data_IF_089029895056
#
_entry.id   IF_089029895056
#
_cell.length_a   1.000
_cell.length_b   1.000
_cell.length_c   1.000
_cell.angle_alpha   90.00
_cell.angle_beta   90.00
_cell.angle_gamma   90.00
#
_symmetry.space_group_name_H-M   'P 1'
#
loop_
_entity.id
_entity.type
_entity.pdbx_description
1 polymer ?
#
# COMPACT_ATOMS: atom_id res chain seq x y z
N UNK A 1 -2.19 -53.57 54.55
CA UNK A 1 -2.36 -53.34 56.14
C UNK A 1 -1.23 -52.52 57.12
N UNK A 2 -1.40 -51.31 57.94
CA UNK A 2 -2.70 -50.36 57.34
C UNK A 2 -1.82 -48.94 57.20
N UNK A 3 -3.56 -48.08 57.09
CA UNK A 3 -2.90 -46.81 56.91
C UNK A 3 -2.94 -46.09 58.69
N UNK A 4 -2.64 -44.60 58.78
CA UNK A 4 -3.74 -43.96 58.75
C UNK A 4 -3.53 -42.09 58.06
N UNK A 5 -5.00 -41.77 57.81
CA UNK A 5 -5.62 -40.61 57.73
C UNK A 5 -4.98 -39.27 58.37
N UNK A 6 -4.89 -38.31 57.33
CA UNK A 6 -4.71 -36.92 58.09
C UNK A 6 -6.10 -36.43 57.34
N UNK A 7 -7.05 -35.69 57.62
CA UNK A 7 -8.14 -34.57 57.47
C UNK A 7 -7.99 -33.49 57.79
N UNK A 8 -8.11 -32.55 56.42
CA UNK A 8 -8.64 -31.48 56.41
C UNK A 8 -9.57 -30.87 55.90
N UNK A 9 -10.97 -31.24 56.12
CA UNK A 9 -12.15 -30.24 55.10
C UNK A 9 -12.30 -28.77 56.28
N UNK A 10 -12.41 -27.60 55.31
CA UNK A 10 -12.62 -26.65 55.94
C UNK A 10 -14.18 -26.08 55.01
N UNK A 11 -14.79 -26.04 55.29
CA UNK A 11 -16.19 -25.65 54.42
C UNK A 11 -16.70 -24.27 55.60
N UNK A 12 -17.19 -23.00 54.40
CA UNK A 12 -18.17 -22.23 54.59
C UNK A 12 -17.59 -21.35 53.56
N UNK A 13 -18.87 -21.37 52.17
CA UNK A 13 -19.83 -20.54 52.74
C UNK A 13 -19.66 -18.40 52.29
N UNK A 14 -20.14 -18.23 51.49
CA UNK A 14 -21.13 -17.43 50.90
C UNK A 14 -21.68 -16.69 50.04
N UNK A 15 -22.53 -17.22 49.53
CA UNK A 15 -23.49 -16.48 48.51
C UNK A 15 -23.51 -15.22 48.67
N UNK A 16 -23.50 -14.08 47.71
CA UNK A 16 -24.79 -13.05 47.52
C UNK A 16 -24.45 -12.39 46.57
N UNK A 17 -25.50 -12.52 45.62
CA UNK A 17 -25.59 -11.76 44.29
C UNK A 17 -26.89 -10.64 45.06
N UNK A 18 -26.47 -9.21 44.42
CA UNK A 18 -26.68 -7.98 44.72
C UNK A 18 -27.40 -7.81 43.22
N UNK A 19 -28.62 -8.05 43.28
CA UNK A 19 -29.51 -7.02 42.37
C UNK A 19 -29.85 -6.11 42.69
N UNK A 20 -30.12 -4.80 42.39
CA UNK A 20 -31.11 -3.30 42.81
C UNK A 20 -30.28 -2.97 41.80
N UNK A 21 -32.90 -2.38 41.37
CA UNK A 21 -33.41 -1.94 40.32
C UNK A 21 -33.58 -0.46 40.82
N UNK A 22 -33.44 0.18 39.70
CA UNK A 22 -34.05 1.49 39.50
C UNK A 22 -34.45 2.77 40.24
N UNK A 23 -34.51 3.71 39.44
CA UNK A 23 -34.93 5.16 40.09
C UNK A 23 -34.55 6.29 40.57
N UNK A 24 -34.10 7.11 39.91
CA UNK A 24 -33.99 8.53 40.42
C UNK A 24 -34.15 9.68 39.00
N UNK A 25 -35.13 9.79 38.74
CA UNK A 25 -36.19 11.33 39.04
C UNK A 25 -35.44 12.78 38.75
N UNK A 26 -36.36 13.03 38.07
CA UNK A 26 -36.02 14.90 37.89
C UNK A 26 -35.83 15.72 38.88
N UNK A 27 -35.13 17.08 38.25
CA UNK A 27 -36.14 18.52 38.63
C UNK A 27 -36.30 18.73 37.75
N UNK A 28 -37.01 19.45 36.82
CA UNK A 28 -37.44 20.67 35.93
C UNK A 28 -37.03 21.80 37.24
N UNK A 29 -36.38 22.74 35.88
CA UNK A 29 -36.71 24.44 35.65
C UNK A 29 -35.97 24.91 34.93
N UNK A 30 -36.23 25.09 32.98
CA UNK A 30 -36.91 26.23 33.20
C UNK A 30 -36.30 27.65 32.81
N UNK A 31 -35.36 27.60 31.57
CA UNK A 31 -35.45 28.87 31.21
C UNK A 31 -35.80 28.94 29.59
N UNK A 32 -36.84 30.38 29.31
CA UNK A 32 -38.02 30.45 28.26
C UNK A 32 -37.08 30.88 27.61
N UNK A 33 -37.32 30.95 26.46
CA UNK A 33 -36.98 32.40 25.02
C UNK A 33 -36.61 33.13 24.72
N UNK A 34 -36.37 33.52 23.97
CA UNK A 34 -36.18 34.38 22.86
C UNK A 34 -35.98 33.78 21.34
N UNK A 35 -36.86 33.86 20.45
CA UNK A 35 -36.78 34.26 19.05
C UNK A 35 -37.14 35.54 18.73
N UNK A 36 -36.09 35.94 17.77
CA UNK A 36 -37.06 37.29 16.98
C UNK A 36 -36.12 36.65 15.33
N UNK A 37 -37.05 36.48 14.21
CA UNK A 37 -36.77 36.18 12.93
C UNK A 37 -36.17 38.18 12.41
N UNK A 38 -35.33 37.73 11.24
CA UNK A 38 -34.80 38.97 10.81
C UNK A 38 -35.05 37.91 9.03
N UNK A 39 -36.33 38.20 8.21
CA UNK A 39 -36.11 38.19 7.00
C UNK A 39 -35.55 39.58 6.26
N UNK A 40 -35.06 39.35 5.31
CA UNK A 40 -34.60 40.26 4.58
C UNK A 40 -34.64 39.57 3.07
N UNK A 41 -35.48 40.55 2.18
CA UNK A 41 -35.66 39.75 0.85
C UNK A 41 -34.35 39.91 0.11
N UNK A 42 -34.60 38.68 -0.57
CA UNK A 42 -33.88 39.03 -2.45
C UNK A 42 -33.62 40.29 -3.13
N UNK A 43 -32.39 40.23 -3.52
CA UNK A 43 -32.36 40.90 -4.62
C UNK A 43 -30.73 39.92 -5.34
N UNK A 44 -30.93 39.48 -6.65
CA UNK A 44 -30.50 38.71 -7.76
C UNK A 44 -29.68 39.95 -8.78
N UNK A 45 -28.37 40.38 -8.60
CA UNK A 45 -27.84 41.08 -9.78
C UNK A 45 -28.19 40.40 -11.04
N UNK A 46 -28.58 40.20 -11.80
CA UNK A 46 -28.37 40.13 -13.03
C UNK A 46 -27.40 41.13 -13.75
N UNK A 47 -26.27 40.43 -13.64
CA UNK A 47 -25.18 41.54 -14.63
C UNK A 47 -25.02 40.94 -15.77
N UNK A 48 -25.64 41.08 -16.77
CA UNK A 48 -25.60 40.93 -18.32
C UNK A 48 -23.83 41.52 -18.53
N UNK A 49 -23.47 40.14 -18.82
CA UNK A 49 -22.12 40.73 -20.13
C UNK A 49 -20.99 41.95 -20.45
N UNK A 50 -20.03 41.24 -19.94
CA UNK A 50 -18.82 42.52 -20.42
C UNK A 50 -17.78 40.79 -19.96
N UNK A 51 -17.69 40.19 -21.73
CA UNK A 51 -16.86 39.36 -22.74
C UNK A 51 -15.61 40.32 -22.27
N UNK A 52 -15.05 39.72 -21.07
CA UNK A 52 -13.24 40.11 -21.10
C UNK A 52 -12.61 39.30 -22.34
N UNK A 53 -12.85 39.95 -23.72
CA UNK A 53 -11.48 39.40 -24.59
C UNK A 53 -10.04 39.29 -23.91
N UNK A 54 -9.80 38.03 -23.69
CA UNK A 54 -8.32 37.96 -23.90
C UNK A 54 -7.52 37.72 -25.38
N UNK A 55 -7.36 38.91 -25.54
CA UNK A 55 -6.76 38.93 -26.80
C UNK A 55 -4.99 38.64 -26.34
N UNK A 56 -5.00 37.63 -26.31
CA UNK A 56 -3.93 36.43 -26.50
C UNK A 56 -3.11 36.77 -27.80
N UNK A 57 -1.98 37.47 -28.29
CA UNK A 57 -0.86 37.45 -29.42
C UNK A 57 -0.54 36.29 -29.07
N UNK A 58 -1.19 35.53 -30.14
CA UNK A 58 -0.69 33.93 -30.65
C UNK A 58 0.29 34.84 -31.99
N UNK A 59 1.60 34.60 -32.25
CA UNK A 59 1.93 34.49 -33.54
C UNK A 59 1.01 33.44 -34.56
N UNK A 60 0.71 34.73 -35.75
CA UNK A 60 -0.10 34.31 -36.82
C UNK A 60 1.59 33.33 -37.73
N UNK A 61 1.42 32.12 -37.64
CA UNK A 61 1.88 31.52 -38.53
C UNK A 61 1.64 32.05 -39.75
N UNK A 62 2.48 32.97 -40.78
CA UNK A 62 1.51 32.98 -42.14
C UNK A 62 2.56 31.87 -42.75
N UNK A 63 1.06 31.29 -43.07
CA UNK A 63 0.73 30.31 -44.27
C UNK A 63 1.57 30.44 -45.56
N UNK A 64 2.82 31.15 -45.55
CA UNK A 64 3.57 31.28 -46.83
C UNK A 64 3.59 29.90 -47.75
N UNK A 65 3.23 29.64 -48.69
CA UNK A 65 3.53 28.89 -49.90
C UNK A 65 5.20 28.77 -50.30
N UNK A 66 5.98 28.45 -49.68
CA UNK A 66 7.42 28.54 -50.02
C UNK A 66 7.56 27.38 -50.77
N UNK A 67 7.81 26.73 -51.52
CA UNK A 67 8.45 25.43 -52.20
C UNK A 67 9.91 25.41 -51.61
N UNK A 68 10.27 24.64 -51.25
CA UNK A 68 11.73 23.70 -50.50
C UNK A 68 11.65 24.37 -48.87
N UNK A 69 10.90 24.17 -48.21
CA UNK A 69 11.36 23.94 -46.56
C UNK A 69 10.71 23.12 -45.96
N UNK A 70 11.42 22.09 -45.96
CA UNK A 70 11.62 20.91 -44.49
C UNK A 70 10.62 21.11 -43.72
N UNK A 71 10.19 19.98 -43.38
CA UNK A 71 9.17 19.51 -42.29
C UNK A 71 9.48 19.74 -40.98
N UNK A 72 9.15 21.03 -40.14
CA UNK A 72 9.49 21.22 -38.66
C UNK A 72 8.74 19.86 -38.10
N UNK A 73 9.72 19.16 -37.15
CA UNK A 73 9.33 18.00 -36.43
C UNK A 73 8.53 18.20 -35.20
N UNK A 74 7.56 18.18 -35.10
CA UNK A 74 6.41 18.22 -33.80
C UNK A 74 7.22 18.57 -32.56
N UNK A 75 6.84 19.45 -32.10
CA UNK A 75 7.13 19.15 -30.91
C UNK A 75 6.48 17.72 -29.51
N UNK A 76 6.92 16.83 -29.84
CA UNK A 76 6.64 15.63 -29.05
C UNK A 76 6.75 16.34 -27.53
N UNK A 77 6.14 16.55 -27.00
CA UNK A 77 5.59 16.00 -25.93
C UNK A 77 5.98 14.53 -25.61
N UNK A 78 6.74 14.15 -25.80
CA UNK A 78 7.05 12.54 -25.52
C UNK A 78 7.57 12.54 -24.22
N UNK A 79 6.80 12.76 -22.81
CA UNK A 79 6.98 11.89 -22.22
C UNK A 79 7.81 9.92 -22.11
N UNK A 80 9.09 10.37 -22.28
CA UNK A 80 9.71 9.16 -22.86
C UNK A 80 9.20 8.35 -21.58
N UNK A 81 8.33 7.33 -22.22
CA UNK A 81 7.96 6.11 -21.44
C UNK A 81 8.87 5.11 -21.85
N UNK A 82 9.86 5.03 -21.15
CA UNK A 82 10.85 4.13 -20.86
C UNK A 82 10.54 2.88 -20.86
N UNK A 83 9.77 2.59 -21.71
CA UNK A 83 9.45 1.26 -22.01
C UNK A 83 10.88 0.11 -21.64
N UNK A 84 10.94 -0.55 -20.09
CA UNK A 84 11.92 -1.63 -19.89
C UNK A 84 10.98 -2.66 -20.77
N UNK A 85 12.64 -3.32 -21.46
CA UNK A 85 12.18 -4.78 -22.00
C UNK A 85 11.99 -5.91 -21.29
N UNK A 86 11.23 -5.88 -20.25
CA UNK A 86 11.12 -7.25 -19.16
C UNK A 86 9.51 -7.08 -19.47
N UNK A 87 9.30 -8.58 -19.94
CA UNK A 87 8.27 -9.10 -20.10
C UNK A 87 6.94 -9.23 -18.78
N UNK A 88 6.28 -8.57 -18.15
CA UNK A 88 5.63 -8.22 -17.18
C UNK A 88 4.61 -9.18 -18.07
N UNK A 89 4.46 -10.24 -16.96
CA UNK A 89 3.49 -11.46 -16.67
C UNK A 89 2.05 -10.59 -17.01
N UNK A 90 1.13 -11.50 -17.68
CA UNK A 90 -0.02 -11.36 -17.27
C UNK A 90 -0.93 -12.39 -16.89
N UNK A 91 -0.67 -12.30 -15.25
CA UNK A 91 -1.12 -13.25 -14.28
C UNK A 91 -2.82 -13.12 -14.03
N UNK A 92 -3.42 -14.13 -13.65
CA UNK A 92 -4.92 -14.27 -12.96
C UNK A 92 -4.34 -13.37 -11.44
N UNK A 93 -5.67 -13.56 -11.27
CA UNK A 93 -6.00 -12.67 -9.79
C UNK A 93 -5.47 -14.01 -8.54
N UNK A 94 -5.60 -14.94 -8.75
CA UNK A 94 -5.55 -16.09 -8.05
C UNK A 94 -3.97 -16.34 -7.92
N UNK A 95 -3.75 -16.43 -9.03
CA UNK A 95 -1.74 -16.63 -9.85
C UNK A 95 -0.93 -15.66 -8.68
N UNK A 96 -1.75 -14.15 -8.90
CA UNK A 96 -0.64 -13.10 -8.12
C UNK A 96 -0.96 -13.54 -6.82
N UNK A 97 -2.17 -13.60 -6.26
CA UNK A 97 -1.98 -13.59 -4.86
C UNK A 97 -1.21 -14.96 -4.49
N UNK A 98 -0.96 -16.49 -4.74
CA UNK A 98 -0.26 -17.57 -4.83
C UNK A 98 1.20 -16.72 -4.51
N UNK A 99 1.58 -16.29 -6.14
CA UNK A 99 3.11 -15.89 -6.07
C UNK A 99 3.13 -14.82 -5.03
N UNK A 100 2.66 -13.91 -4.95
CA UNK A 100 2.83 -12.39 -3.53
C UNK A 100 2.82 -13.50 -2.28
N UNK A 101 1.59 -13.88 -2.03
CA UNK A 101 1.47 -14.90 -0.52
C UNK A 101 2.59 -15.20 -0.34
N UNK A 102 3.58 -16.28 -0.99
CA UNK A 102 4.47 -17.12 -1.12
C UNK A 102 5.70 -16.74 -1.03
N UNK A 103 5.97 -15.35 -2.10
CA UNK A 103 6.93 -14.51 -1.55
C UNK A 103 7.37 -13.49 -0.64
N UNK A 104 6.41 -13.10 0.06
CA UNK A 104 6.37 -12.32 1.22
C UNK A 104 6.29 -13.15 2.24
N UNK A 105 5.41 -14.75 2.46
CA UNK A 105 6.09 -15.36 3.67
C UNK A 105 7.64 -16.05 3.84
N UNK A 106 8.02 -16.15 2.51
CA UNK A 106 8.83 -16.45 2.36
C UNK A 106 10.20 -15.14 3.07
N UNK A 107 9.79 -13.85 2.54
CA UNK A 107 10.80 -12.76 3.02
C UNK A 107 10.48 -12.40 4.37
N UNK A 108 9.34 -12.42 5.21
CA UNK A 108 8.54 -12.44 6.78
C UNK A 108 9.88 -13.57 6.92
N UNK A 109 9.52 -14.66 6.87
CA UNK A 109 10.29 -15.95 7.37
C UNK A 109 12.19 -15.47 7.35
N UNK A 110 12.05 -14.93 6.78
CA UNK A 110 14.04 -14.60 6.44
C UNK A 110 14.27 -13.28 7.59
N UNK A 111 13.26 -12.34 7.70
CA UNK A 111 13.10 -11.29 8.69
C UNK A 111 13.28 -11.65 10.19
N UNK A 112 12.41 -12.32 9.80
CA UNK A 112 12.10 -13.25 11.71
C UNK A 112 13.11 -13.78 11.97
N UNK A 113 13.83 -14.79 11.16
CA UNK A 113 14.99 -15.30 11.70
C UNK A 113 16.20 -14.51 12.01
N UNK A 114 16.02 -13.01 11.52
CA UNK A 114 17.27 -12.15 11.46
C UNK A 114 16.97 -11.73 12.45
N UNK A 115 15.04 -11.59 13.37
CA UNK A 115 15.04 -10.02 14.49
C UNK A 115 15.26 -11.40 15.38
N UNK A 116 15.29 -12.63 15.40
CA UNK A 116 15.86 -13.65 16.41
C UNK A 116 17.49 -13.28 17.13
N UNK A 117 18.44 -13.18 15.96
CA UNK A 117 19.55 -12.66 15.96
C UNK A 117 20.16 -11.25 16.50
N UNK A 118 19.46 -10.44 15.96
CA UNK A 118 18.96 -8.86 16.38
C UNK A 118 18.01 -8.47 17.41
N UNK A 119 18.18 -8.32 18.22
CA UNK A 119 17.01 -7.86 18.69
C UNK A 119 16.44 -6.25 18.31
N UNK A 120 17.33 -5.16 18.01
CA UNK A 120 16.88 -4.04 17.24
C UNK A 120 16.39 -4.05 16.22
N UNK A 121 15.88 -4.73 15.33
CA UNK A 121 14.94 -5.10 14.33
C UNK A 121 13.47 -5.77 14.54
N UNK A 122 12.62 -4.91 14.46
CA UNK A 122 11.47 -5.35 14.16
C UNK A 122 10.41 -5.51 13.24
N UNK A 123 10.02 -6.28 12.90
CA UNK A 123 9.04 -7.21 11.52
C UNK A 123 8.10 -7.63 12.15
N UNK A 124 6.86 -6.62 11.31
CA UNK A 124 5.25 -7.38 11.34
C UNK A 124 4.33 -7.46 10.06
N UNK A 125 3.86 -8.59 10.22
CA UNK A 125 3.47 -8.68 8.89
C UNK A 125 1.95 -8.90 9.49
N UNK A 126 0.71 -7.73 8.89
CA UNK A 126 -0.55 -7.99 8.50
C UNK A 126 -0.93 -7.57 7.64
N UNK A 127 -2.24 -8.34 6.97
CA UNK A 127 -2.93 -7.99 6.29
C UNK A 127 -2.61 -7.29 4.67
N UNK A 128 -1.51 -8.61 4.71
CA UNK A 128 -0.70 -7.88 3.38
C UNK A 128 0.19 -6.70 3.24
N UNK A 129 0.07 -6.68 4.19
CA UNK A 129 1.53 -5.63 4.83
C UNK A 129 2.33 -5.62 5.36
N UNK A 130 3.93 -5.93 5.16
CA UNK A 130 4.76 -6.35 5.92
C UNK A 130 5.46 -5.00 6.33
N UNK A 131 6.07 -4.57 7.38
CA UNK A 131 6.88 -3.49 7.79
C UNK A 131 7.36 -3.88 8.86
N UNK A 132 8.76 -3.65 8.49
CA UNK A 132 10.37 -3.71 8.86
C UNK A 132 10.88 -2.44 9.44
N UNK A 133 11.20 -2.26 10.77
CA UNK A 133 11.90 -1.12 11.27
C UNK A 133 13.03 -1.61 11.96
N UNK A 134 14.54 -0.87 11.21
CA UNK A 134 15.88 -0.89 11.19
C UNK A 134 15.85 0.51 11.78
N UNK A 135 16.94 0.46 12.50
CA UNK A 135 17.03 0.92 14.17
C UNK A 135 17.95 2.41 13.16
N UNK A 136 18.68 1.73 12.39
CA UNK A 136 19.68 3.06 11.70
C UNK A 136 19.09 3.76 10.30
N UNK A 137 18.65 2.97 9.55
CA UNK A 137 17.79 3.11 8.08
C UNK A 137 16.47 3.46 8.11
N UNK A 138 15.62 3.44 9.09
CA UNK A 138 14.49 3.57 9.04
C UNK A 138 12.90 3.06 9.08
N UNK A 139 11.68 2.88 8.65
CA UNK A 139 10.75 1.99 8.20
C UNK A 139 10.98 1.56 6.87
N UNK A 140 10.84 0.10 6.79
CA UNK A 140 10.51 -0.29 5.13
C UNK A 140 8.85 -1.06 5.79
N UNK A 141 7.97 -0.03 4.27
CA UNK A 141 6.74 -1.07 4.55
C UNK A 141 6.95 -1.49 2.73
N UNK A 142 6.34 -2.83 2.65
CA UNK A 142 6.43 -3.61 1.43
C UNK A 142 4.56 -4.14 1.72
N UNK A 143 3.60 -3.92 0.95
CA UNK A 143 2.53 -3.84 0.36
C UNK A 143 2.02 -4.73 -1.17
N UNK A 144 1.69 -5.64 -0.63
CA UNK A 144 0.12 -6.24 -1.40
C UNK A 144 -0.41 -5.08 -2.11
N UNK A 145 -0.80 -5.27 -3.89
CA UNK A 145 -1.83 -4.37 -4.23
C UNK A 145 -2.45 -5.43 -5.31
N UNK A 146 -3.50 -6.31 -4.78
CA UNK A 146 -4.32 -7.23 -5.37
C UNK A 146 -4.69 -6.25 -6.81
N UNK A 147 -5.78 -4.98 -6.40
CA UNK A 147 -6.06 -4.73 -7.99
C UNK A 147 -5.21 -4.06 -8.97
N UNK A 148 -4.01 -4.16 -8.99
CA UNK A 148 -2.99 -3.75 -9.58
C UNK A 148 -1.73 -5.05 -9.98
N UNK A 149 -2.35 -6.36 -9.48
CA UNK A 149 -1.07 -7.38 -9.21
C UNK A 149 0.40 -6.94 -9.55
N UNK A 150 0.17 -5.80 -7.99
CA UNK A 150 1.86 -5.21 -7.48
C UNK A 150 1.97 -5.50 -6.20
N UNK A 151 3.52 -5.59 -6.01
CA UNK A 151 3.92 -5.50 -5.04
C UNK A 151 4.61 -4.11 -4.68
N UNK A 152 4.28 -3.24 -3.51
CA UNK A 152 4.58 -1.81 -3.75
C UNK A 152 5.79 -1.81 -2.12
N UNK A 153 6.82 -1.15 -2.69
CA UNK A 153 7.35 -0.69 -1.21
C UNK A 153 7.56 0.78 -1.31
N UNK A 154 7.96 1.04 0.38
CA UNK A 154 8.34 2.23 1.09
C UNK A 154 9.45 1.84 1.71
N UNK A 155 10.77 2.60 0.92
CA UNK A 155 11.85 2.47 1.36
C UNK A 155 12.57 3.87 2.35
N UNK A 156 12.76 4.23 2.99
CA UNK A 156 13.27 5.51 3.43
C UNK A 156 14.76 6.29 3.14
N UNK A 157 15.26 5.23 1.90
CA UNK A 157 16.80 5.14 1.00
C UNK A 157 16.13 5.67 -0.16
N UNK A 158 15.04 4.59 -0.83
CA UNK A 158 15.10 4.83 -2.10
C UNK A 158 13.74 5.33 -2.59
N UNK A 159 12.47 5.44 -1.48
CA UNK A 159 11.76 5.99 -1.56
C UNK A 159 11.04 4.95 -2.25
N UNK A 160 9.74 5.13 -2.59
CA UNK A 160 8.27 4.49 -3.05
C UNK A 160 9.00 3.71 -4.18
N UNK A 161 8.61 2.42 -4.81
CA UNK A 161 9.07 1.39 -5.55
C UNK A 161 7.63 0.45 -6.22
N UNK A 162 8.00 0.28 -7.18
CA UNK A 162 6.19 -0.61 -7.58
C UNK A 162 6.75 -1.76 -8.36
N UNK A 163 6.42 -2.96 -8.12
CA UNK A 163 7.05 -4.49 -8.78
C UNK A 163 5.87 -5.03 -9.20
N UNK A 164 6.42 -5.43 -10.41
CA UNK A 164 5.29 -6.22 -10.96
C UNK A 164 6.37 -7.16 -11.63
N UNK A 165 5.75 -8.68 -11.46
CA UNK A 165 5.86 -10.11 -11.89
C UNK A 165 6.31 -10.29 -13.28
N UNK A 166 7.58 -10.31 -13.36
CA UNK A 166 8.26 -10.73 -14.38
C UNK A 166 8.49 -12.07 -14.89
N UNK A 167 8.52 -13.19 -15.77
CA UNK A 167 8.71 -14.18 -16.47
C UNK A 167 10.01 -14.70 -16.87
N UNK A 168 10.94 -15.28 -16.59
CA UNK A 168 11.95 -15.10 -17.18
C UNK A 168 12.14 -16.78 -17.81
N UNK A 169 11.66 -16.83 -18.94
CA UNK A 169 11.68 -18.63 -19.25
C UNK A 169 11.11 -18.27 -20.67
N UNK A 170 12.57 -17.75 -21.57
CA UNK A 170 12.41 -18.34 -22.89
C UNK A 170 13.00 -19.69 -23.38
N UNK A 171 12.10 -20.72 -23.19
CA UNK A 171 12.33 -22.08 -22.96
C UNK A 171 11.03 -22.75 -23.77
N UNK A 172 11.24 -22.80 -25.05
CA UNK A 172 10.07 -24.06 -26.03
C UNK A 172 10.73 -25.39 -25.16
N UNK A 173 9.36 -25.59 -24.37
CA UNK A 173 9.72 -27.35 -23.37
C UNK A 173 8.90 -27.47 -21.89
N UNK A 174 7.74 -27.17 -22.67
CA UNK A 174 6.26 -27.53 -21.63
C UNK A 174 6.65 -28.29 -20.14
N UNK A 175 6.62 -27.66 -19.31
CA UNK A 175 6.22 -28.08 -17.89
C UNK A 175 5.76 -26.60 -17.50
N UNK A 176 4.58 -26.89 -17.58
CA UNK A 176 3.61 -26.23 -17.22
C UNK A 176 4.03 -26.24 -15.30
N UNK A 177 4.40 -25.13 -14.14
CA UNK A 177 5.00 -25.46 -12.98
C UNK A 177 5.79 -24.56 -12.36
N UNK A 178 6.46 -23.92 -13.21
CA UNK A 178 7.95 -23.50 -12.36
C UNK A 178 8.76 -22.49 -13.64
N UNK A 179 7.26 -21.89 -14.30
CA UNK A 179 8.54 -20.66 -14.86
C UNK A 179 8.68 -19.71 -13.67
N UNK A 180 10.68 -19.43 -13.85
CA UNK A 180 11.38 -18.91 -12.94
C UNK A 180 10.83 -17.22 -13.11
N UNK A 181 10.20 -16.44 -11.87
CA UNK A 181 9.97 -14.90 -12.00
C UNK A 181 10.41 -14.21 -10.74
N UNK A 182 10.78 -12.93 -10.81
CA UNK A 182 10.86 -12.58 -9.93
C UNK A 182 10.16 -10.70 -10.21
N UNK A 183 10.20 -10.11 -9.04
CA UNK A 183 9.31 -8.56 -8.98
C UNK A 183 10.68 -7.57 -9.23
N UNK A 184 10.16 -7.24 -10.61
CA UNK A 184 10.95 -6.29 -11.38
C UNK A 184 10.21 -4.52 -10.86
N UNK A 185 11.09 -3.78 -10.74
CA UNK A 185 10.68 -2.44 -10.86
C UNK A 185 10.97 -2.28 -12.20
N UNK A 186 9.63 -2.02 -13.27
CA UNK A 186 10.27 -1.10 -14.45
C UNK A 186 10.77 -0.44 -14.51
N UNK A 187 10.78 0.83 -14.02
CA UNK A 187 11.67 1.96 -14.30
C UNK A 187 13.20 1.76 -14.17
N UNK A 188 13.70 1.06 -13.04
CA UNK A 188 14.77 0.61 -13.18
C UNK A 188 15.80 -0.73 -13.58
N UNK A 189 14.59 -1.19 -13.53
CA UNK A 189 15.04 -2.70 -14.03
C UNK A 189 15.60 -3.60 -12.52
N UNK A 190 15.32 -3.13 -11.62
CA UNK A 190 15.75 -3.54 -10.20
C UNK A 190 15.16 -4.46 -9.69
N UNK A 191 15.40 -5.43 -9.23
CA UNK A 191 14.45 -6.60 -8.66
C UNK A 191 14.57 -6.34 -6.64
N UNK A 192 13.22 -6.70 -6.75
CA UNK A 192 13.26 -6.33 -4.85
C UNK A 192 13.81 -7.02 -4.15
N UNK A 193 14.19 -8.37 -4.64
CA UNK A 193 15.47 -9.17 -4.07
C UNK A 193 16.98 -8.48 -4.12
N UNK A 194 16.99 -7.75 -5.16
CA UNK A 194 18.58 -6.58 -5.16
C UNK A 194 18.68 -5.68 -4.16
N UNK A 195 16.76 -5.23 -3.72
CA UNK A 195 16.98 -3.60 -2.95
C UNK A 195 17.32 -4.44 -1.56
N UNK A 196 16.78 -5.57 -1.63
CA UNK A 196 16.94 -6.35 0.02
C UNK A 196 18.43 -6.33 0.58
N UNK A 197 18.80 -7.08 -0.91
CA UNK A 197 20.41 -7.36 -0.17
C UNK A 197 21.27 -6.12 -0.74
N UNK A 198 21.08 -5.13 -1.38
CA UNK A 198 21.99 -3.87 -1.18
C UNK A 198 21.23 -3.01 -0.17
N UNK A 199 20.34 -2.75 0.37
CA UNK A 199 19.91 -1.85 1.51
C UNK A 199 20.17 -2.60 2.58
N UNK A 200 19.57 -3.49 3.24
CA UNK A 200 19.34 -4.53 3.89
C UNK A 200 20.50 -5.59 4.10
N UNK A 201 21.40 -5.90 3.23
CA UNK A 201 21.87 -7.14 3.68
C UNK A 201 21.59 -8.11 3.26
N UNK A 202 20.31 -8.41 3.38
CA UNK A 202 19.33 -10.13 3.33
C UNK A 202 19.22 -10.32 1.56
N UNK A 203 19.53 -11.55 1.70
CA UNK A 203 19.60 -12.75 0.64
C UNK A 203 18.40 -13.21 0.71
N UNK A 204 17.44 -13.06 -0.18
CA UNK A 204 16.08 -13.93 -0.13
C UNK A 204 15.41 -14.62 -1.25
N UNK A 205 16.80 -15.23 -1.74
CA UNK A 205 17.09 -15.88 -3.43
C UNK A 205 15.95 -17.07 -2.74
N UNK A 206 14.85 -17.37 -3.25
CA UNK A 206 13.85 -18.86 -3.08
C UNK A 206 14.77 -19.61 -3.60
N UNK A 207 15.47 -20.91 -2.74
CA UNK A 207 16.56 -22.04 -3.22
C UNK A 207 14.88 -22.61 -4.30
N UNK A 208 15.30 -22.76 -5.34
CA UNK A 208 15.12 -23.36 -6.78
C UNK A 208 15.45 -25.32 -5.62
N UNK A 209 14.48 -25.71 -5.63
CA UNK A 209 14.56 -26.76 -5.48
C UNK A 209 15.85 -27.58 -6.62
N UNK A 210 16.73 -27.86 -6.07
CA UNK A 210 17.72 -29.07 -7.06
C UNK A 210 17.28 -30.00 -7.18
#
# INVERSE_FOLDING_TARGET
MPTPKMSRQVASQASRLASRAVRSSTPLCRSSFRLAPVASRICLPARAGVLRSYFSTAPARTRGIMPDTENPAKPLNESEDVQPSVAVAELTDGEYHELADEYLDNVVGKFEELQDEREDIDVEFSSGVLTISWPDKGTYVINKQPPNKQIWLSSPISGPKRYDWCVFGEGQGDKEGTAVGDWIYARDGSSLNQVFLEELGVNIDVPGEE
#
